data_IF_954657320658
#
_entry.id   IF_954657320658
#
_cell.length_a   1.000
_cell.length_b   1.000
_cell.length_c   1.000
_cell.angle_alpha   90.00
_cell.angle_beta   90.00
_cell.angle_gamma   90.00
#
_symmetry.space_group_name_H-M   'P 1'
#
loop_
_entity.id
_entity.type
_entity.pdbx_description
1 polymer ?
#
# COMPACT_ATOMS: atom_id res chain seq x y z
N UNK A 1 27.92 -23.32 21.66
CA UNK A 1 28.33 -22.44 20.30
C UNK A 1 27.81 -20.86 20.48
N UNK A 2 28.99 -19.89 20.48
CA UNK A 2 28.78 -18.11 21.34
C UNK A 2 27.99 -17.20 20.30
N UNK A 3 26.69 -17.00 20.61
CA UNK A 3 26.17 -16.28 19.85
C UNK A 3 26.44 -14.91 20.12
N UNK A 4 27.00 -14.18 20.62
CA UNK A 4 28.03 -12.96 20.99
C UNK A 4 29.25 -12.86 19.43
N UNK A 5 29.49 -13.87 18.92
CA UNK A 5 30.47 -13.52 17.74
C UNK A 5 29.52 -13.21 16.56
N UNK A 6 28.47 -14.08 16.46
CA UNK A 6 27.83 -13.29 15.30
C UNK A 6 27.10 -12.05 15.34
N UNK A 7 26.68 -11.27 16.48
CA UNK A 7 26.28 -10.01 16.75
C UNK A 7 27.55 -8.73 16.30
N UNK A 8 28.90 -9.45 16.69
CA UNK A 8 29.99 -8.52 16.24
C UNK A 8 30.33 -8.47 15.01
N UNK A 9 30.00 -9.77 14.28
CA UNK A 9 30.22 -9.54 12.56
C UNK A 9 29.30 -8.95 11.93
N UNK A 10 27.77 -8.69 12.42
CA UNK A 10 27.01 -8.28 11.34
C UNK A 10 27.11 -6.34 11.76
N UNK A 11 27.68 -5.92 13.12
CA UNK A 11 27.60 -4.31 13.25
C UNK A 11 28.74 -4.00 12.43
N UNK A 12 29.77 -4.81 12.26
CA UNK A 12 31.14 -4.26 11.08
C UNK A 12 30.46 -4.71 10.02
N UNK A 13 30.08 -5.27 9.61
CA UNK A 13 29.45 -5.48 8.20
C UNK A 13 28.57 -3.95 7.77
N UNK A 14 26.99 -3.90 9.00
CA UNK A 14 27.20 -2.43 8.98
C UNK A 14 27.31 -1.56 8.67
N UNK A 15 28.52 -1.39 10.11
CA UNK A 15 29.38 -0.19 9.78
C UNK A 15 30.50 0.40 8.40
N UNK A 16 30.43 -0.91 7.65
CA UNK A 16 31.63 -1.12 6.45
C UNK A 16 30.35 -0.18 5.37
N UNK A 17 28.84 -1.04 4.84
CA UNK A 17 28.17 -0.16 4.31
C UNK A 17 27.93 1.01 4.25
N UNK A 18 28.11 1.74 5.62
CA UNK A 18 27.84 3.20 5.54
C UNK A 18 28.81 3.71 5.32
N UNK A 19 30.45 3.33 5.60
CA UNK A 19 31.48 4.15 5.43
C UNK A 19 31.06 4.37 3.61
N UNK A 20 31.17 3.32 3.18
CA UNK A 20 30.96 3.09 1.83
C UNK A 20 30.34 4.33 0.64
N UNK A 21 29.08 4.22 1.50
CA UNK A 21 28.16 5.35 0.96
C UNK A 21 28.17 6.70 1.36
N UNK A 22 28.72 7.09 2.24
CA UNK A 22 29.62 8.46 2.33
C UNK A 22 30.66 9.05 1.63
N UNK A 23 31.56 7.92 1.12
CA UNK A 23 32.44 8.18 0.30
C UNK A 23 32.28 8.74 -1.30
N UNK A 24 30.89 7.66 -1.78
CA UNK A 24 30.43 8.08 -3.33
C UNK A 24 29.75 9.36 -3.32
N UNK A 25 29.12 10.03 -2.02
CA UNK A 25 28.60 11.06 -1.93
C UNK A 25 29.21 12.34 -2.08
N UNK A 26 30.76 12.40 -1.70
CA UNK A 26 31.74 13.58 -1.78
C UNK A 26 32.27 13.56 -3.57
N UNK A 27 31.94 12.80 -4.03
CA UNK A 27 32.61 13.05 -5.14
C UNK A 27 31.68 13.45 -6.37
N UNK A 28 30.45 13.48 -6.08
CA UNK A 28 29.66 14.46 -6.83
C UNK A 28 29.72 15.43 -6.46
N UNK A 29 29.99 16.87 -5.76
CA UNK A 29 29.76 17.44 -5.04
C UNK A 29 30.47 18.86 -5.69
N UNK A 30 32.00 18.43 -5.93
CA UNK A 30 32.79 19.08 -6.62
C UNK A 30 32.81 19.94 -8.19
N UNK A 31 31.82 19.08 -8.86
CA UNK A 31 31.90 19.59 -10.28
C UNK A 31 30.83 21.01 -10.51
N UNK A 32 30.51 21.37 -9.43
CA UNK A 32 29.53 22.24 -9.77
C UNK A 32 29.57 23.74 -9.10
N UNK A 33 30.87 24.50 -9.64
CA UNK A 33 31.08 25.90 -9.34
C UNK A 33 32.18 26.12 -10.27
N UNK A 34 31.77 26.37 -11.88
CA UNK A 34 32.07 27.12 -12.45
C UNK A 34 31.90 27.42 -13.72
N UNK A 35 31.40 28.88 -14.05
CA UNK A 35 30.97 29.50 -15.45
C UNK A 35 29.29 29.59 -15.06
N UNK A 36 28.64 30.76 -14.97
CA UNK A 36 29.06 31.96 -16.07
C UNK A 36 28.01 33.43 -15.80
N UNK A 37 28.52 34.17 -16.10
CA UNK A 37 27.93 35.75 -15.85
C UNK A 37 27.27 36.07 -16.93
N UNK A 38 26.66 37.15 -17.37
CA UNK A 38 26.04 38.10 -18.18
C UNK A 38 24.82 37.71 -18.93
N UNK A 39 23.71 38.28 -19.11
CA UNK A 39 23.42 39.69 -19.81
C UNK A 39 22.17 40.36 -19.76
N UNK A 40 21.76 41.58 -19.54
CA UNK A 40 20.80 42.02 -19.56
C UNK A 40 19.51 42.06 -20.87
N UNK A 41 18.03 41.75 -20.46
CA UNK A 41 17.49 42.93 -21.21
C UNK A 41 16.09 43.42 -20.54
N UNK A 42 15.92 44.12 -20.15
CA UNK A 42 14.28 44.78 -20.31
C UNK A 42 13.94 45.37 -21.23
N UNK A 43 12.59 46.17 -21.49
CA UNK A 43 11.49 46.33 -20.52
C UNK A 43 9.87 46.32 -21.23
N UNK A 44 8.88 46.23 -21.03
CA UNK A 44 8.17 47.55 -20.58
C UNK A 44 6.64 47.11 -20.39
N UNK A 45 5.70 47.91 -19.55
CA UNK A 45 4.72 48.21 -18.66
C UNK A 45 3.41 47.92 -19.88
N UNK A 46 2.57 47.90 -19.11
CA UNK A 46 0.81 48.40 -19.08
C UNK A 46 -0.14 48.04 -18.64
N UNK A 47 -0.43 48.63 -16.86
CA UNK A 47 -1.51 49.85 -16.91
C UNK A 47 -2.83 48.34 -16.87
N UNK A 48 -3.70 48.43 -16.12
CA UNK A 48 -5.08 49.18 -15.72
C UNK A 48 -6.23 48.76 -16.36
N UNK A 49 -7.41 48.52 -15.39
CA UNK A 49 -8.10 49.22 -14.40
C UNK A 49 -9.11 48.31 -14.10
N UNK A 50 -9.40 48.33 -12.75
CA UNK A 50 -11.01 48.68 -12.56
C UNK A 50 -12.12 48.40 -12.86
N UNK A 51 -13.08 47.88 -12.17
CA UNK A 51 -14.24 48.64 -11.05
C UNK A 51 -14.70 47.06 -10.03
N UNK A 52 -14.88 47.18 -8.65
CA UNK A 52 -16.51 47.37 -8.05
C UNK A 52 -17.57 46.94 -8.35
N UNK A 53 -18.39 46.15 -7.55
CA UNK A 53 -18.82 46.56 -6.52
C UNK A 53 -19.11 45.73 -5.33
N UNK A 54 -19.37 45.54 -4.27
CA UNK A 54 -20.53 45.77 -3.28
C UNK A 54 -21.89 45.53 -3.30
N UNK A 55 -22.90 44.96 -2.39
CA UNK A 55 -23.32 45.38 -0.95
C UNK A 55 -23.55 44.50 -0.40
N UNK A 56 -24.17 44.30 1.00
CA UNK A 56 -24.56 43.47 2.18
C UNK A 56 -24.75 42.42 2.43
N UNK A 57 -25.07 41.77 3.55
CA UNK A 57 -25.33 42.13 5.09
C UNK A 57 -27.05 41.66 5.19
N UNK A 58 -27.54 41.34 5.86
CA UNK A 58 -27.41 41.30 7.75
C UNK A 58 -28.14 40.02 8.35
N UNK A 59 -28.13 40.16 9.59
CA UNK A 59 -27.88 38.76 10.35
C UNK A 59 -28.71 38.05 11.20
N UNK A 60 -28.97 37.31 12.36
CA UNK A 60 -29.50 37.25 13.82
C UNK A 60 -28.97 36.17 14.33
N UNK A 61 -28.52 36.76 16.21
CA UNK A 61 -29.01 35.93 16.99
C UNK A 61 -28.66 34.89 17.74
N UNK A 62 -27.49 34.52 18.51
CA UNK A 62 -27.55 33.44 19.72
C UNK A 62 -28.94 33.62 20.60
N UNK A 63 -28.92 32.48 20.77
CA UNK A 63 -29.42 32.07 22.89
C UNK A 63 -28.80 30.83 23.61
N UNK A 64 -28.00 31.44 24.43
CA UNK A 64 -27.60 30.46 25.48
C UNK A 64 -28.63 29.76 26.20
N UNK A 65 -29.10 28.64 26.84
CA UNK A 65 -29.40 27.53 27.58
C UNK A 65 -28.39 26.50 28.40
N UNK A 66 -27.99 26.23 29.60
CA UNK A 66 -27.52 25.05 30.37
C UNK A 66 -28.56 24.22 30.50
N UNK A 67 -28.59 22.65 30.80
CA UNK A 67 -28.95 21.78 31.49
C UNK A 67 -28.15 20.40 31.44
N UNK A 68 -28.18 19.85 32.45
CA UNK A 68 -27.64 18.31 32.42
C UNK A 68 -28.96 17.51 32.33
N UNK A 69 -28.86 16.31 31.69
CA UNK A 69 -29.11 15.14 32.00
C UNK A 69 -28.94 13.86 31.31
N UNK A 70 -28.41 12.37 31.82
CA UNK A 70 -28.26 11.20 31.01
C UNK A 70 -28.79 10.90 30.16
N UNK A 71 -28.24 9.36 29.37
CA UNK A 71 -28.45 9.17 28.05
C UNK A 71 -29.97 8.65 28.11
N UNK A 72 -31.02 8.74 27.51
CA UNK A 72 -32.17 8.05 27.01
C UNK A 72 -32.30 7.92 25.83
N UNK A 73 -32.25 6.48 26.15
CA UNK A 73 -33.08 5.63 24.46
C UNK A 73 -34.02 6.13 24.03
N UNK A 74 -33.81 6.32 22.45
CA UNK A 74 -35.36 6.65 21.52
C UNK A 74 -36.08 5.55 21.62
N UNK A 75 -37.65 5.68 22.76
CA UNK A 75 -38.60 5.05 21.55
C UNK A 75 -39.44 5.43 20.46
N UNK A 76 -38.86 4.84 19.60
CA UNK A 76 -39.48 4.97 18.19
C UNK A 76 -41.22 4.38 17.95
N UNK A 77 -41.82 5.23 17.83
CA UNK A 77 -43.32 5.59 17.54
C UNK A 77 -43.64 4.40 16.68
N UNK A 78 -44.05 3.40 16.66
CA UNK A 78 -44.87 1.84 15.72
C UNK A 78 -45.80 2.85 14.99
N UNK A 79 -45.84 2.82 13.57
CA UNK A 79 -46.23 2.54 12.29
C UNK A 79 -46.75 1.52 12.04
N UNK A 80 -47.25 0.85 12.08
CA UNK A 80 -47.19 -0.74 11.17
C UNK A 80 -47.87 -0.05 9.57
N UNK A 81 -46.33 -0.56 8.57
CA UNK A 81 -46.94 -0.43 7.25
C UNK A 81 -46.39 -1.93 7.17
N UNK A 82 -47.14 -2.67 6.92
CA UNK A 82 -46.80 -4.30 6.47
C UNK A 82 -46.80 -4.46 5.11
N UNK A 83 -45.81 -3.92 4.55
CA UNK A 83 -45.19 -4.09 3.07
C UNK A 83 -44.64 -5.58 2.68
N UNK A 84 -45.47 -6.32 2.14
CA UNK A 84 -44.87 -7.41 1.75
C UNK A 84 -44.24 -7.26 0.99
N UNK A 85 -42.76 -6.93 0.77
CA UNK A 85 -41.64 -7.11 -0.39
C UNK A 85 -41.55 -8.45 -0.55
N UNK A 86 -40.96 -9.18 -1.95
CA UNK A 86 -40.71 -10.31 -2.20
C UNK A 86 -39.21 -10.57 -1.57
N UNK A 87 -39.24 -11.00 -0.55
CA UNK A 87 -38.20 -11.49 0.37
C UNK A 87 -36.90 -11.96 -0.60
N UNK A 88 -35.93 -11.17 -0.72
CA UNK A 88 -35.12 -11.00 -1.36
C UNK A 88 -34.22 -12.37 -0.91
N UNK A 89 -33.76 -13.04 -1.81
CA UNK A 89 -32.88 -14.10 -2.07
C UNK A 89 -31.60 -13.82 -2.01
N UNK A 90 -30.00 -13.46 -1.10
CA UNK A 90 -29.14 -13.12 -1.99
C UNK A 90 -27.88 -14.96 -2.10
N UNK A 91 -27.43 -14.60 -3.01
CA UNK A 91 -26.30 -15.28 -3.80
C UNK A 91 -24.75 -15.06 -3.01
N UNK A 92 -24.29 -16.11 -3.33
CA UNK A 92 -22.70 -15.95 -2.42
C UNK A 92 -22.29 -14.99 -3.51
N UNK A 93 -22.70 -14.76 -5.10
CA UNK A 93 -22.06 -13.57 -5.13
C UNK A 93 -22.07 -12.39 -5.15
N UNK A 94 -23.99 -11.82 -4.61
CA UNK A 94 -23.99 -11.04 -4.38
C UNK A 94 -23.36 -10.00 -3.14
N UNK A 95 -22.87 -10.44 -1.94
CA UNK A 95 -22.17 -10.37 -0.94
C UNK A 95 -20.95 -10.68 -1.01
N UNK A 96 -20.17 -9.72 0.15
CA UNK A 96 -18.82 -9.93 0.40
C UNK A 96 -18.48 -10.50 1.84
N UNK A 97 -18.15 -11.51 2.07
CA UNK A 97 -18.12 -12.10 2.78
C UNK A 97 -16.85 -12.03 4.18
N UNK A 98 -16.68 -10.88 5.54
CA UNK A 98 -16.36 -10.83 5.80
C UNK A 98 -15.76 -11.70 6.81
N UNK A 99 -14.30 -11.98 7.71
CA UNK A 99 -14.26 -12.58 8.61
C UNK A 99 -14.26 -12.12 9.91
N UNK A 100 -14.15 -12.52 11.12
CA UNK A 100 -13.88 -12.41 12.41
C UNK A 100 -12.50 -11.79 12.66
N UNK A 101 -11.32 -12.42 12.03
CA UNK A 101 -10.04 -12.01 11.69
C UNK A 101 -10.18 -10.77 11.21
N UNK A 102 -11.17 -10.35 10.06
CA UNK A 102 -10.86 -8.89 9.59
C UNK A 102 -11.57 -8.24 10.53
N UNK A 103 -12.57 -8.40 11.37
CA UNK A 103 -12.82 -7.30 12.28
C UNK A 103 -11.99 -7.15 13.29
N UNK A 104 -11.02 -8.23 13.82
CA UNK A 104 -9.81 -8.00 15.01
C UNK A 104 -9.15 -7.27 14.38
N UNK A 105 -8.72 -7.11 13.12
CA UNK A 105 -7.43 -6.10 12.31
C UNK A 105 -7.90 -5.16 12.38
N UNK A 106 -9.50 -4.60 11.95
CA UNK A 106 -10.05 -3.50 12.46
C UNK A 106 -9.57 -2.69 13.64
N UNK A 107 -9.91 -3.73 14.43
CA UNK A 107 -9.96 -2.92 16.49
C UNK A 107 -8.17 -2.95 16.31
N UNK A 108 -7.63 -3.88 15.96
CA UNK A 108 -6.06 -3.64 16.09
C UNK A 108 -5.59 -2.57 15.47
N UNK A 109 -6.13 -2.30 14.46
CA UNK A 109 -5.70 -1.18 13.26
C UNK A 109 -5.71 0.38 13.74
N UNK A 110 -7.35 0.29 14.84
CA UNK A 110 -7.58 1.43 15.68
C UNK A 110 -6.71 2.02 16.78
N UNK A 111 -6.08 0.84 17.17
CA UNK A 111 -5.31 1.22 18.51
C UNK A 111 -3.96 1.32 17.95
N UNK A 112 -3.54 1.08 16.98
CA UNK A 112 -2.02 1.41 16.27
C UNK A 112 -2.16 2.75 16.13
N UNK A 113 -3.27 3.19 15.37
CA UNK A 113 -3.77 4.23 14.92
C UNK A 113 -3.37 5.37 15.99
N UNK A 114 -4.22 4.62 17.29
CA UNK A 114 -4.27 5.91 18.30
C UNK A 114 -3.11 5.97 18.70
N UNK A 115 -1.82 5.28 18.42
CA UNK A 115 -0.40 5.54 19.13
C UNK A 115 0.12 6.06 18.37
N UNK A 116 -0.34 6.50 17.27
CA UNK A 116 0.30 7.40 16.11
C UNK A 116 -0.88 8.48 15.94
N UNK A 117 -1.38 8.84 16.95
CA UNK A 117 -2.65 10.01 16.84
C UNK A 117 -2.22 11.23 15.71
N UNK A 118 -0.95 11.70 16.26
CA UNK A 118 -0.81 13.22 15.00
C UNK A 118 -0.41 12.80 13.94
N UNK A 119 -0.20 11.58 13.62
CA UNK A 119 0.00 11.40 12.17
C UNK A 119 -1.08 11.00 11.51
N UNK A 120 -2.11 10.32 12.29
CA UNK A 120 -3.07 9.81 11.34
C UNK A 120 -4.30 11.18 11.48
N UNK A 121 -4.05 12.14 12.55
CA UNK A 121 -5.00 13.01 12.39
C UNK A 121 -5.09 14.02 11.32
N UNK A 122 -3.69 14.03 10.84
CA UNK A 122 -3.49 14.85 9.53
C UNK A 122 -3.54 14.38 8.24
N UNK A 123 -3.82 12.94 8.37
CA UNK A 123 -4.26 11.82 7.25
C UNK A 123 -5.45 11.86 6.75
N UNK A 124 -6.20 12.22 5.59
CA UNK A 124 -7.35 11.84 4.63
C UNK A 124 -7.65 10.63 4.98
N UNK A 125 -9.07 10.17 5.22
CA UNK A 125 -9.47 9.17 4.67
C UNK A 125 -9.14 8.42 3.79
N UNK A 126 -8.18 7.18 4.37
CA UNK A 126 -7.64 6.40 3.14
C UNK A 126 -9.22 5.80 2.03
N UNK A 127 -8.75 5.57 1.14
CA UNK A 127 -9.45 4.64 0.10
C UNK A 127 -10.11 3.44 0.86
N UNK A 128 -11.24 3.07 0.65
CA UNK A 128 -12.25 1.50 1.43
C UNK A 128 -12.71 1.00 -0.16
N UNK A 129 -12.84 -0.65 -0.64
CA UNK A 129 -13.35 -0.75 -1.51
C UNK A 129 -14.77 -0.36 -0.88
N UNK A 130 -16.07 -0.08 -1.19
CA UNK A 130 -17.24 0.15 -0.89
C UNK A 130 -17.81 -1.36 -2.05
N UNK A 131 -17.91 -2.59 -0.94
CA UNK A 131 -18.74 -3.18 -1.01
C UNK A 131 -19.73 -3.03 -1.09
N UNK A 132 -21.36 -3.61 -1.96
CA UNK A 132 -22.68 -3.07 -1.66
C UNK A 132 -23.27 -3.66 -0.58
N UNK A 133 -23.18 -5.24 -0.28
CA UNK A 133 -23.00 -5.93 0.85
C UNK A 133 -22.01 -6.54 2.02
N UNK A 134 -21.83 -6.41 3.16
CA UNK A 134 -20.78 -7.12 4.21
C UNK A 134 -21.33 -7.78 4.49
N UNK A 135 -20.72 -8.99 5.19
CA UNK A 135 -21.55 -9.83 5.69
C UNK A 135 -20.53 -10.55 6.89
N UNK A 136 -20.75 -10.34 8.06
CA UNK A 136 -20.67 -11.59 9.04
C UNK A 136 -21.22 -12.54 8.80
N UNK A 137 -20.94 -14.06 8.80
CA UNK A 137 -21.78 -14.92 9.05
C UNK A 137 -21.74 -15.41 10.51
N UNK A 138 -23.30 -15.67 11.08
CA UNK A 138 -23.27 -16.11 12.56
C UNK A 138 -23.99 -17.17 11.94
N UNK A 139 -23.87 -18.56 12.86
CA UNK A 139 -24.60 -19.82 12.64
C UNK A 139 -25.53 -20.08 14.31
N UNK A 140 -26.55 -19.91 14.01
CA UNK A 140 -27.66 -19.83 14.84
C UNK A 140 -27.57 -21.79 15.65
N UNK A 141 -28.21 -21.62 16.71
CA UNK A 141 -28.29 -23.80 17.21
C UNK A 141 -28.97 -24.72 16.57
N UNK A 142 -29.65 -23.74 15.41
CA UNK A 142 -30.09 -25.21 14.77
C UNK A 142 -29.73 -25.26 13.22
N UNK A 143 -28.15 -24.85 13.32
CA UNK A 143 -27.47 -24.53 12.13
C UNK A 143 -27.64 -23.58 10.81
N UNK A 144 -28.52 -22.87 11.02
CA UNK A 144 -29.61 -21.82 9.92
C UNK A 144 -28.30 -20.78 10.10
N UNK A 145 -27.65 -20.48 9.11
CA UNK A 145 -27.03 -18.96 8.60
C UNK A 145 -27.52 -18.15 8.39
N UNK A 146 -27.24 -17.00 9.09
CA UNK A 146 -27.77 -15.68 9.45
C UNK A 146 -26.44 -14.52 8.70
N UNK A 147 -26.64 -13.70 7.96
CA UNK A 147 -25.23 -12.36 7.85
C UNK A 147 -26.09 -11.45 8.71
N UNK A 148 -24.71 -10.88 9.31
CA UNK A 148 -24.86 -9.76 10.29
C UNK A 148 -24.27 -8.30 9.22
N UNK A 149 -24.76 -7.52 8.67
CA UNK A 149 -24.49 -6.41 7.82
C UNK A 149 -23.60 -5.70 8.51
N UNK A 150 -22.27 -5.68 8.17
CA UNK A 150 -21.08 -4.66 8.55
C UNK A 150 -21.39 -3.45 7.78
N UNK A 151 -21.47 -3.14 6.58
CA UNK A 151 -22.34 -1.66 6.00
C UNK A 151 -23.87 -1.38 6.20
N UNK A 152 -24.42 -1.59 7.39
CA UNK A 152 -25.66 -1.48 7.81
C UNK A 152 -26.21 -0.35 7.82
N UNK A 153 -24.98 0.94 8.23
CA UNK A 153 -25.30 2.27 8.33
C UNK A 153 -24.22 2.95 7.62
N UNK A 154 -24.40 4.00 6.68
CA UNK A 154 -23.65 5.33 5.93
C UNK A 154 -22.48 5.41 7.01
N UNK A 155 -21.64 5.41 6.70
CA UNK A 155 -20.83 5.96 7.51
C UNK A 155 -20.63 7.76 7.71
N UNK A 156 -20.30 8.11 8.90
CA UNK A 156 -20.49 9.55 8.50
C UNK A 156 -19.43 10.19 7.77
N UNK A 157 -19.57 11.23 7.40
CA UNK A 157 -18.85 11.94 6.66
C UNK A 157 -17.58 12.21 8.01
N UNK A 158 -16.34 12.04 7.98
CA UNK A 158 -14.86 12.12 8.63
C UNK A 158 -14.18 12.66 7.72
N UNK A 159 -13.71 13.40 9.15
CA UNK A 159 -12.53 14.29 7.94
C UNK A 159 -10.82 13.66 7.73
N UNK A 160 -10.69 12.91 8.90
CA UNK A 160 -9.12 12.09 8.53
C UNK A 160 -9.34 10.71 9.16
N UNK A 161 -8.05 10.34 9.39
CA UNK A 161 -8.13 8.44 9.20
C UNK A 161 -8.03 8.25 11.18
N UNK A 162 -7.83 9.18 11.49
CA UNK A 162 -8.03 8.25 12.81
C UNK A 162 -9.40 8.45 13.50
N UNK A 163 -10.03 9.17 13.29
CA UNK A 163 -11.64 9.19 13.73
C UNK A 163 -12.38 8.00 13.36
N UNK A 164 -11.74 7.64 11.66
CA UNK A 164 -13.04 7.06 10.99
C UNK A 164 -11.80 5.58 11.29
N UNK A 165 -11.13 5.23 11.45
CA UNK A 165 -10.40 4.12 12.40
C UNK A 165 -11.42 3.96 14.22
N UNK A 166 -11.39 5.09 14.56
CA UNK A 166 -12.01 4.70 15.80
C UNK A 166 -13.65 4.25 15.60
N UNK A 167 -14.09 5.07 14.50
CA UNK A 167 -15.79 4.34 14.66
C UNK A 167 -15.59 2.92 13.38
N UNK A 168 -14.70 2.48 12.77
CA UNK A 168 -14.62 1.17 12.57
C UNK A 168 -13.90 0.33 13.64
N UNK A 169 -13.77 0.60 14.73
CA UNK A 169 -13.67 -0.25 15.61
C UNK A 169 -14.82 -0.52 16.23
N UNK A 170 -15.80 1.10 16.72
CA UNK A 170 -17.24 0.89 17.47
C UNK A 170 -17.96 -0.52 17.06
N UNK A 171 -17.39 0.13 15.59
CA UNK A 171 -18.45 -0.72 14.33
C UNK A 171 -18.70 -2.26 14.75
N UNK A 172 -17.25 -2.54 14.14
CA UNK A 172 -16.64 -4.13 14.66
C UNK A 172 -16.98 -4.75 15.65
N UNK A 173 -16.53 -3.79 16.85
CA UNK A 173 -17.05 -4.46 18.56
C UNK A 173 -18.07 -5.05 18.14
N UNK A 174 -19.27 -3.73 17.78
CA UNK A 174 -20.66 -4.01 17.43
C UNK A 174 -21.13 -5.46 16.99
N UNK A 175 -20.56 -5.34 16.12
CA UNK A 175 -20.75 -6.44 14.99
C UNK A 175 -20.70 -8.11 15.89
N UNK A 176 -19.15 -7.87 16.42
CA UNK A 176 -18.42 -8.97 17.11
C UNK A 176 -19.75 -9.40 17.81
N UNK A 177 -19.87 -8.22 19.08
CA UNK A 177 -21.20 -8.70 20.00
C UNK A 177 -22.39 -9.80 19.31
N UNK A 178 -22.98 -8.62 18.37
CA UNK A 178 -24.03 -9.33 18.03
C UNK A 178 -23.98 -10.34 17.29
N UNK A 179 -22.72 -11.43 16.79
CA UNK A 179 -22.33 -12.59 16.29
C UNK A 179 -22.37 -13.36 17.57
N UNK A 180 -21.81 -13.18 19.08
CA UNK A 180 -22.22 -13.93 19.51
C UNK A 180 -23.20 -13.92 19.95
N UNK A 181 -24.22 -12.51 20.48
CA UNK A 181 -25.66 -12.92 21.00
C UNK A 181 -26.57 -13.66 19.95
N UNK A 182 -26.21 -13.57 19.06
CA UNK A 182 -26.99 -14.62 18.06
C UNK A 182 -26.95 -15.67 17.98
N UNK A 183 -25.23 -15.91 18.18
CA UNK A 183 -25.22 -17.67 18.23
C UNK A 183 -25.77 -18.19 19.72
N UNK A 184 -25.82 -17.32 20.80
CA UNK A 184 -25.76 -17.96 21.83
C UNK A 184 -27.13 -17.88 21.89
N UNK A 185 -28.45 -17.49 21.10
CA UNK A 185 -29.62 -17.37 21.08
C UNK A 185 -30.42 -16.20 21.83
N UNK A 186 -29.36 -15.49 22.30
CA UNK A 186 -29.87 -14.61 23.13
C UNK A 186 -30.51 -12.92 22.10
N UNK A 187 -30.49 -13.26 20.74
CA UNK A 187 -30.62 -12.18 20.14
C UNK A 187 -31.42 -12.75 18.99
N UNK A 188 -32.48 -12.17 18.44
CA UNK A 188 -33.18 -12.57 17.21
C UNK A 188 -33.05 -11.48 15.76
N UNK A 189 -32.98 -11.67 15.15
CA UNK A 189 -32.96 -10.48 13.70
C UNK A 189 -34.55 -9.98 13.62
N UNK A 190 -34.87 -10.17 14.13
CA UNK A 190 -36.28 -9.83 14.12
C UNK A 190 -36.52 -7.97 14.94
N UNK A 191 -35.30 -8.10 16.13
CA UNK A 191 -35.68 -7.01 17.27
C UNK A 191 -34.60 -6.17 16.18
N UNK A 192 -33.55 -6.16 15.50
CA UNK A 192 -32.67 -5.43 14.37
C UNK A 192 -33.25 -5.49 13.11
N UNK A 193 -34.26 -5.70 12.34
CA UNK A 193 -34.13 -6.35 10.75
C UNK A 193 -33.33 -5.88 9.39
N UNK A 194 -32.79 -4.18 10.04
CA UNK A 194 -31.95 -3.65 9.02
C UNK A 194 -30.36 -4.33 9.28
N UNK A 195 -30.31 -4.58 10.37
CA UNK A 195 -28.59 -5.58 10.91
C UNK A 195 -28.59 -6.54 10.15
N UNK A 196 -29.70 -7.53 9.95
CA UNK A 196 -29.10 -8.92 9.50
C UNK A 196 -30.09 -9.32 8.01
N UNK A 197 -29.10 -10.96 7.45
CA UNK A 197 -29.70 -11.02 6.46
C UNK A 197 -29.89 -12.62 6.72
N UNK A 198 -31.30 -13.08 6.74
CA UNK A 198 -31.60 -14.17 6.70
C UNK A 198 -32.19 -14.81 5.54
N UNK A 199 -32.23 -14.73 4.46
CA UNK A 199 -32.47 -15.06 3.45
C UNK A 199 -31.02 -15.45 2.27
N UNK A 200 -30.23 -16.34 3.36
CA UNK A 200 -29.08 -16.59 2.53
C UNK A 200 -29.18 -17.83 1.73
N UNK A 201 -29.34 -17.48 0.28
CA UNK A 201 -28.79 -18.94 -1.12
C UNK A 201 -28.03 -19.42 -1.12
N UNK A 202 -27.56 -20.07 0.14
CA UNK A 202 -25.94 -20.55 0.23
C UNK A 202 -25.87 -20.99 1.39
N UNK A 203 -24.89 -21.91 1.65
CA UNK A 203 -24.50 -22.68 2.44
C UNK A 203 -22.84 -22.23 3.57
N UNK A 204 -22.89 -23.27 4.31
CA UNK A 204 -21.39 -23.08 5.39
C UNK A 204 -20.23 -23.73 4.12
N UNK A 205 -20.23 -24.43 3.33
CA UNK A 205 -19.59 -24.34 2.37
C UNK A 205 -19.08 -23.59 1.37
N UNK A 206 -20.21 -22.64 1.07
CA UNK A 206 -20.25 -21.84 0.16
C UNK A 206 -19.33 -20.75 0.41
N UNK A 207 -19.34 -20.23 1.77
CA UNK A 207 -18.91 -19.41 2.49
C UNK A 207 -17.18 -19.73 2.75
N UNK A 208 -16.98 -21.07 3.02
CA UNK A 208 -15.88 -20.91 3.29
C UNK A 208 -14.84 -21.25 1.89
N UNK A 209 -15.04 -21.80 1.14
CA UNK A 209 -14.77 -21.38 -0.56
C UNK A 209 -14.64 -19.90 -0.78
N UNK A 210 -16.04 -19.43 -0.81
CA UNK A 210 -15.54 -17.82 -0.92
C UNK A 210 -14.50 -16.93 0.16
N UNK A 211 -14.43 -17.15 1.43
CA UNK A 211 -13.48 -16.62 1.85
C UNK A 211 -11.78 -17.25 1.60
N UNK A 212 -11.74 -18.14 1.39
CA UNK A 212 -10.79 -19.33 0.85
C UNK A 212 -10.60 -18.17 -0.27
N UNK A 213 -11.13 -18.08 -1.09
CA UNK A 213 -10.69 -17.72 -2.54
C UNK A 213 -10.27 -16.26 -2.41
N UNK A 214 -10.83 -15.48 -1.82
CA UNK A 214 -10.62 -14.02 -1.34
C UNK A 214 -9.09 -14.28 -0.78
N UNK A 215 -8.74 -15.01 0.25
CA UNK A 215 -7.75 -15.00 0.83
C UNK A 215 -6.42 -15.20 -0.42
N UNK A 216 -7.23 -16.41 -1.14
CA UNK A 216 -5.88 -16.92 -2.03
C UNK A 216 -5.65 -15.74 -3.15
N UNK A 217 -6.79 -15.12 -3.70
CA UNK A 217 -6.74 -13.95 -4.38
C UNK A 217 -5.69 -13.14 -3.85
N UNK A 218 -6.02 -12.00 -2.44
CA UNK A 218 -4.94 -11.56 -1.85
C UNK A 218 -3.70 -11.89 -2.03
N UNK A 219 -3.10 -13.01 -1.78
CA UNK A 219 -1.96 -14.15 -1.80
C UNK A 219 -1.56 -13.74 -3.30
N UNK A 220 -2.05 -14.38 -4.37
CA UNK A 220 -1.78 -13.70 -5.53
C UNK A 220 -1.47 -12.78 -5.78
N UNK A 221 -2.19 -11.32 -5.68
CA UNK A 221 -2.26 -10.31 -5.99
C UNK A 221 -0.62 -9.75 -5.28
N UNK A 222 -0.37 -10.41 -4.46
CA UNK A 222 0.38 -9.72 -3.59
C UNK A 222 1.66 -10.04 -3.97
N UNK A 223 2.01 -11.41 -4.62
CA UNK A 223 2.91 -12.25 -5.23
C UNK A 223 3.22 -11.92 -6.75
N UNK A 224 2.28 -11.67 -7.45
CA UNK A 224 2.26 -10.82 -8.91
C UNK A 224 2.79 -9.70 -8.66
N UNK A 225 2.63 -8.51 -6.88
CA UNK A 225 3.45 -7.26 -7.37
C UNK A 225 4.76 -7.83 -7.09
N UNK A 226 5.35 -8.37 -6.07
CA UNK A 226 6.29 -8.66 -5.77
C UNK A 226 7.48 -9.24 -7.01
N UNK A 227 7.08 -10.13 -7.69
CA UNK A 227 7.51 -10.44 -8.87
C UNK A 227 7.67 -9.56 -10.00
N UNK A 228 6.74 -8.41 -9.90
CA UNK A 228 7.00 -7.43 -11.01
C UNK A 228 7.97 -6.17 -10.50
N UNK A 229 8.18 -6.05 -9.34
CA UNK A 229 9.20 -5.27 -8.42
C UNK A 229 10.28 -5.95 -9.09
N UNK A 230 10.77 -7.29 -8.36
CA UNK A 230 12.00 -8.28 -8.31
C UNK A 230 12.30 -7.97 -9.63
N UNK A 231 11.78 -8.06 -11.01
CA UNK A 231 11.79 -8.11 -12.48
C UNK A 231 12.33 -6.46 -12.82
N UNK A 232 11.49 -5.39 -12.09
CA UNK A 232 12.28 -4.22 -12.46
C UNK A 232 13.58 -3.72 -11.79
N UNK A 233 13.74 -4.08 -10.38
CA UNK A 233 14.83 -4.24 -10.13
C UNK A 233 16.69 -5.36 -10.83
N UNK A 234 15.98 -6.12 -11.13
CA UNK A 234 17.11 -7.20 -12.13
C UNK A 234 17.06 -6.59 -13.61
N UNK A 235 16.26 -5.65 -13.52
CA UNK A 235 16.07 -5.07 -15.30
C UNK A 235 16.89 -4.12 -14.95
N UNK A 236 16.88 -3.15 -13.88
CA UNK A 236 18.10 -1.96 -13.70
C UNK A 236 19.60 -2.14 -13.79
N UNK A 237 19.72 -3.40 -12.80
CA UNK A 237 20.86 -3.92 -13.06
C UNK A 237 21.35 -4.69 -14.16
N UNK A 238 20.78 -5.52 -14.93
CA UNK A 238 21.03 -5.85 -16.47
C UNK A 238 21.48 -4.57 -17.64
N UNK A 239 20.48 -3.40 -17.48
CA UNK A 239 20.82 -2.42 -18.26
C UNK A 239 22.61 -1.86 -18.28
N UNK A 240 22.51 -1.87 -16.90
CA UNK A 240 24.00 -1.15 -15.83
C UNK A 240 25.11 -2.12 -16.59
N UNK A 241 24.61 -3.66 -16.63
CA UNK A 241 25.87 -4.43 -16.70
C UNK A 241 25.89 -4.08 -18.32
N UNK A 242 24.98 -4.07 -19.50
CA UNK A 242 24.95 -3.60 -20.82
C UNK A 242 25.46 -2.04 -20.75
N UNK A 243 25.77 -1.09 -20.26
CA UNK A 243 25.84 0.00 -20.56
C UNK A 243 27.39 0.19 -19.47
N UNK A 244 28.43 -0.66 -19.47
CA UNK A 244 29.53 -0.16 -18.93
C UNK A 244 30.41 0.59 -19.46
N UNK A 245 31.76 0.87 -18.81
CA UNK A 245 32.61 1.47 -19.40
C UNK A 245 33.89 0.50 -20.47
N UNK A 246 34.01 -0.26 -19.98
CA UNK A 246 35.33 -1.14 -20.89
C UNK A 246 34.53 -1.88 -21.93
N UNK A 247 32.80 -2.03 -22.32
CA UNK A 247 32.56 -1.94 -23.38
C UNK A 247 31.33 -1.85 -23.27
N UNK A 248 30.41 -1.81 -23.95
CA UNK A 248 28.85 -1.47 -24.08
C UNK A 248 27.85 -2.19 -25.16
N UNK A 249 26.76 -3.00 -24.91
CA UNK A 249 25.70 -3.17 -26.04
C UNK A 249 24.82 -2.82 -25.43
N UNK A 250 24.00 -1.43 -26.22
CA UNK A 250 23.14 -1.31 -26.66
C UNK A 250 21.49 -1.22 -27.34
N UNK A 251 22.28 -2.71 -27.93
CA UNK A 251 21.04 -3.10 -28.22
C UNK A 251 20.25 -4.22 -26.87
N UNK A 252 21.22 -5.19 -26.12
CA UNK A 252 20.58 -5.64 -25.22
C UNK A 252 19.97 -4.75 -24.08
N UNK A 253 20.51 -3.78 -24.21
CA UNK A 253 19.79 -2.67 -22.93
C UNK A 253 18.72 -1.97 -23.88
N UNK A 254 18.20 -2.08 -25.27
CA UNK A 254 17.28 -2.10 -25.60
C UNK A 254 15.82 -2.53 -25.61
N UNK A 255 16.58 -3.61 -25.71
CA UNK A 255 15.39 -5.20 -25.28
C UNK A 255 15.09 -5.04 -23.53
N UNK A 256 15.86 -4.62 -23.07
CA UNK A 256 15.60 -4.54 -21.20
C UNK A 256 14.68 -3.32 -20.71
N UNK A 257 15.28 -2.09 -21.57
CA UNK A 257 14.21 -1.33 -21.66
C UNK A 257 12.47 -1.56 -22.20
N UNK A 258 12.56 -2.08 -23.20
CA UNK A 258 11.31 -2.92 -23.69
C UNK A 258 10.98 -3.29 -22.38
N UNK A 259 11.44 -4.50 -21.73
CA UNK A 259 10.19 -5.14 -20.57
C UNK A 259 10.04 -3.92 -19.35
N UNK A 260 11.19 -2.98 -19.07
CA UNK A 260 10.11 -1.86 -18.11
C UNK A 260 9.16 -1.17 -18.78
N UNK A 261 8.86 -0.99 -20.21
CA UNK A 261 7.71 -0.59 -20.89
C UNK A 261 6.50 -1.66 -20.69
N UNK A 262 6.53 -2.53 -20.92
CA UNK A 262 6.25 -3.90 -20.41
C UNK A 262 5.35 -4.17 -19.28
N UNK A 263 5.88 -3.89 -18.09
CA UNK A 263 5.56 -4.11 -16.66
C UNK A 263 4.38 -3.49 -16.14
N UNK A 264 4.12 -4.09 -15.52
CA UNK A 264 2.84 -3.78 -14.69
C UNK A 264 3.16 -2.54 -12.97
N UNK A 265 4.00 -1.30 -13.43
CA UNK A 265 4.85 -0.64 -12.66
C UNK A 265 3.82 0.26 -11.76
N UNK A 266 4.02 -0.23 -10.62
CA UNK A 266 3.43 1.13 -9.86
C UNK A 266 4.35 2.26 -8.77
N UNK A 267 3.43 3.09 -8.56
CA UNK A 267 4.52 4.12 -7.43
C UNK A 267 5.05 4.05 -6.47
N UNK A 268 4.53 2.76 -5.74
CA UNK A 268 5.69 2.23 -4.99
C UNK A 268 6.53 1.55 -4.87
N UNK A 269 6.73 0.95 -6.06
CA UNK A 269 8.00 0.25 -6.38
C UNK A 269 9.17 0.86 -6.88
N UNK A 270 8.83 2.21 -7.72
CA UNK A 270 9.73 3.33 -7.96
C UNK A 270 10.38 4.06 -6.87
N UNK A 271 8.93 4.18 -5.44
CA UNK A 271 9.31 5.40 -4.31
C UNK A 271 10.63 4.05 -3.82
N UNK A 272 10.61 3.17 -3.51
CA UNK A 272 11.43 1.84 -3.10
C UNK A 272 12.87 2.00 -3.94
N UNK A 273 12.63 1.87 -5.14
CA UNK A 273 13.70 1.96 -5.96
C UNK A 273 13.97 2.82 -6.84
N UNK A 274 14.60 4.18 -6.52
CA UNK A 274 14.51 5.36 -6.79
C UNK A 274 15.89 5.37 -7.93
N UNK A 275 16.51 4.31 -7.82
CA UNK A 275 17.86 4.29 -8.55
C UNK A 275 17.18 3.71 -10.18
N UNK A 276 16.16 2.84 -10.17
CA UNK A 276 15.48 2.96 -11.99
C UNK A 276 15.33 4.37 -12.84
N UNK A 277 14.72 5.56 -11.65
CA UNK A 277 14.07 6.31 -12.21
C UNK A 277 15.43 7.42 -12.84
N UNK A 278 16.69 7.32 -11.79
CA UNK A 278 17.92 7.75 -12.33
C UNK A 278 18.68 7.03 -13.05
N UNK A 279 18.78 5.52 -12.99
CA UNK A 279 18.83 5.26 -14.24
C UNK A 279 18.48 5.46 -15.60
N UNK A 280 17.30 5.16 -16.01
CA UNK A 280 16.72 5.89 -17.45
C UNK A 280 16.77 6.65 -17.36
N UNK A 281 16.66 8.36 -17.01
CA UNK A 281 17.68 9.18 -16.54
C UNK A 281 18.45 9.62 -17.48
N UNK A 282 19.31 9.03 -16.67
CA UNK A 282 20.81 8.92 -17.36
C UNK A 282 21.09 8.17 -18.76
N UNK A 283 20.10 7.09 -19.13
CA UNK A 283 20.14 6.62 -20.40
C UNK A 283 19.61 7.38 -21.66
N UNK A 284 18.86 7.89 -21.09
CA UNK A 284 18.25 9.12 -22.16
C UNK A 284 19.72 10.05 -22.86
N UNK A 285 20.69 10.43 -21.92
CA UNK A 285 21.88 11.20 -22.11
C UNK A 285 22.92 9.86 -22.68
N UNK A 286 22.72 8.85 -23.14
CA UNK A 286 23.64 7.86 -23.35
C UNK A 286 24.69 8.35 -24.86
N UNK A 287 25.78 8.68 -24.33
CA UNK A 287 26.59 8.51 -25.63
C UNK A 287 27.59 7.62 -25.75
N UNK A 288 28.00 6.44 -24.50
CA UNK A 288 28.84 5.62 -24.68
C UNK A 288 30.36 6.18 -24.69
N UNK A 289 31.18 5.30 -24.16
CA UNK A 289 32.79 5.69 -23.71
C UNK A 289 33.30 5.22 -25.05
N UNK A 290 33.02 5.94 -26.52
CA UNK A 290 33.41 6.21 -27.89
C UNK A 290 34.95 6.60 -27.92
N UNK A 291 35.38 7.09 -26.86
CA UNK A 291 36.97 7.52 -27.76
C UNK A 291 37.99 6.33 -26.55
N UNK A 292 37.14 5.37 -25.56
CA UNK A 292 38.21 4.34 -24.71
C UNK A 292 37.72 3.47 -25.56
N UNK A 293 37.06 2.98 -26.83
CA UNK A 293 36.70 1.46 -26.76
C UNK A 293 37.47 1.13 -28.13
N UNK A 294 38.41 2.18 -29.00
CA UNK A 294 38.76 1.96 -30.09
C UNK A 294 38.32 1.68 -31.16
N UNK A 295 36.93 1.86 -31.53
CA UNK A 295 35.93 1.13 -32.66
C UNK A 295 36.56 1.86 -34.11
N UNK A 296 36.09 0.82 -34.96
CA UNK A 296 36.42 1.01 -36.58
C UNK A 296 34.84 2.18 -36.78
N UNK A 297 35.13 3.08 -38.03
CA UNK A 297 34.25 3.90 -38.15
C UNK A 297 32.91 3.27 -38.51
N UNK A 298 32.63 2.27 -39.07
CA UNK A 298 31.39 1.59 -39.11
C UNK A 298 31.02 1.23 -38.09
N UNK A 299 31.84 0.44 -36.98
CA UNK A 299 31.43 0.03 -35.62
C UNK A 299 30.64 0.94 -34.91
N UNK A 300 31.21 2.13 -35.35
CA UNK A 300 31.05 3.60 -34.52
C UNK A 300 29.83 3.90 -34.85
N UNK A 301 29.70 3.69 -36.35
CA UNK A 301 28.41 4.61 -36.77
C UNK A 301 27.51 3.92 -36.21
N UNK A 302 27.44 2.15 -36.43
CA UNK A 302 26.43 1.36 -35.57
C UNK A 302 26.34 1.23 -34.38
N UNK A 303 27.46 1.78 -33.46
CA UNK A 303 26.77 1.64 -32.40
C UNK A 303 26.10 3.59 -31.90
N UNK A 304 26.11 4.34 -32.89
CA UNK A 304 25.60 5.48 -32.46
C UNK A 304 24.17 5.42 -32.95
N UNK A 305 24.07 4.32 -33.85
CA UNK A 305 22.80 4.30 -34.68
C UNK A 305 21.92 3.39 -33.33
N UNK A 306 22.36 2.50 -32.40
CA UNK A 306 21.68 1.45 -31.68
C UNK A 306 21.41 2.69 -30.56
N UNK A 307 22.79 3.72 -29.79
CA UNK A 307 22.25 4.39 -29.11
C UNK A 307 21.47 5.80 -29.20
N UNK A 308 21.43 5.82 -30.56
CA UNK A 308 20.07 6.72 -31.01
C UNK A 308 18.57 6.10 -30.02
N UNK A 309 18.66 4.88 -30.64
CA UNK A 309 17.79 4.12 -30.66
C UNK A 309 17.05 4.10 -29.30
N UNK A 310 18.41 3.74 -28.62
CA UNK A 310 18.33 3.44 -26.88
C UNK A 310 17.58 4.72 -26.02
N UNK A 311 18.41 5.80 -26.28
CA UNK A 311 17.48 7.18 -26.15
C UNK A 311 16.57 7.36 -25.69
N UNK A 312 15.83 7.12 -27.10
CA UNK A 312 14.85 7.61 -27.79
C UNK A 312 13.51 6.47 -26.78
N UNK A 313 14.31 5.10 -26.69
CA UNK A 313 13.08 4.47 -25.94
C UNK A 313 13.22 4.24 -24.17
N UNK A 314 14.44 5.40 -23.97
CA UNK A 314 13.87 5.87 -21.99
C UNK A 314 13.88 7.01 -22.11
N UNK A 315 13.42 7.76 -23.14
CA UNK A 315 12.29 8.20 -23.13
C UNK A 315 11.04 7.98 -23.24
N UNK A 316 10.85 7.26 -24.21
CA UNK A 316 9.41 6.47 -23.70
C UNK A 316 8.98 6.04 -22.26
N UNK A 317 10.02 5.12 -21.64
CA UNK A 317 9.93 4.86 -20.21
C UNK A 317 9.78 5.78 -19.25
N UNK A 318 10.60 7.30 -19.82
CA UNK A 318 10.48 8.14 -18.68
C UNK A 318 9.12 9.24 -18.60
N UNK A 319 8.33 8.65 -19.89
CA UNK A 319 7.32 9.20 -19.91
C UNK A 319 6.14 8.69 -19.57
N UNK A 320 6.36 7.19 -19.25
CA UNK A 320 5.65 6.27 -18.48
C UNK A 320 5.66 6.65 -17.00
N UNK A 321 6.62 6.87 -16.84
CA UNK A 321 6.96 6.97 -15.25
C UNK A 321 6.32 8.18 -14.60
N UNK A 322 6.18 9.05 -15.35
CA UNK A 322 5.89 10.76 -15.52
C UNK A 322 3.96 10.77 -15.16
N UNK A 323 3.83 9.86 -16.23
CA UNK A 323 1.80 9.25 -16.55
C UNK A 323 1.10 8.29 -15.13
N UNK A 324 2.90 7.22 -14.65
CA UNK A 324 2.54 6.84 -13.24
C UNK A 324 2.05 7.61 -12.05
N UNK A 325 2.68 8.76 -12.44
CA UNK A 325 2.74 9.81 -11.48
C UNK A 325 1.42 10.98 -11.33
N UNK A 326 1.16 10.92 -12.47
CA UNK A 326 0.13 12.22 -13.19
C UNK A 326 0.53 13.05 -12.96
N UNK A 327 1.97 13.84 -13.15
CA UNK A 327 2.62 14.46 -13.74
C UNK A 327 2.35 15.62 -14.67
N UNK A 328 2.47 16.75 -15.17
CA UNK A 328 2.00 17.18 -16.14
C UNK A 328 3.36 17.35 -17.46
N UNK A 329 4.47 17.45 -16.57
CA UNK A 329 5.80 17.80 -17.24
C UNK A 329 7.11 17.02 -16.72
N UNK A 330 7.84 16.96 -17.42
CA UNK A 330 9.11 15.92 -16.53
C UNK A 330 9.85 17.35 -15.90
N UNK A 331 10.05 18.62 -15.65
CA UNK A 331 10.20 18.98 -14.57
C UNK A 331 9.64 19.06 -13.05
N UNK A 332 8.32 19.11 -13.31
CA UNK A 332 6.93 18.82 -12.24
C UNK A 332 7.55 17.59 -11.72
N UNK A 333 7.74 16.31 -12.68
CA UNK A 333 7.72 14.69 -12.06
C UNK A 333 8.70 14.86 -11.40
N UNK A 334 10.02 15.09 -12.05
CA UNK A 334 11.31 14.62 -11.20
C UNK A 334 11.39 15.51 -9.45
N UNK A 335 10.91 16.98 -9.40
CA UNK A 335 10.90 17.32 -8.27
C UNK A 335 9.72 16.34 -6.99
N UNK A 336 8.42 16.51 -7.71
CA UNK A 336 7.35 15.49 -6.79
C UNK A 336 7.93 14.15 -6.66
N UNK A 337 8.97 13.35 -7.72
CA UNK A 337 9.28 12.25 -7.14
C UNK A 337 10.12 12.05 -6.11
N UNK A 338 11.22 12.90 -6.05
CA UNK A 338 11.95 13.85 -5.11
C UNK A 338 11.59 13.72 -3.57
N UNK A 339 10.69 14.42 -3.67
CA UNK A 339 9.49 14.96 -2.43
C UNK A 339 9.01 13.51 -2.21
N UNK A 340 8.55 12.57 -2.70
CA UNK A 340 7.59 11.49 -2.53
C UNK A 340 8.92 10.14 -2.04
N UNK A 341 9.91 9.83 -2.48
CA UNK A 341 11.29 9.65 -1.89
C UNK A 341 11.30 9.64 -0.76
N UNK A 342 11.50 11.09 -0.73
CA UNK A 342 12.16 11.78 0.95
C UNK A 342 10.88 11.71 1.92
N UNK A 343 9.21 11.66 1.47
CA UNK A 343 8.38 11.18 2.23
C UNK A 343 8.41 9.55 2.74
N UNK A 344 8.70 8.84 1.78
CA UNK A 344 8.82 7.63 1.99
C UNK A 344 9.93 7.06 2.84
N UNK A 345 10.96 7.89 2.59
CA UNK A 345 12.35 7.25 3.77
C UNK A 345 12.18 7.97 5.11
N UNK A 346 11.13 8.90 5.07
CA UNK A 346 10.95 8.92 6.43
C UNK A 346 9.68 8.57 7.50
N UNK A 347 9.04 8.05 6.28
CA UNK A 347 8.00 7.26 6.98
C UNK A 347 8.31 5.86 7.20
N UNK A 348 9.74 5.22 6.76
CA UNK A 348 9.98 3.78 6.61
C UNK A 348 11.19 3.87 7.59
N UNK A 349 11.88 5.07 8.28
CA UNK A 349 13.44 5.42 8.78
C UNK A 349 13.34 4.25 9.58
N UNK A 350 12.49 3.89 10.57
CA UNK A 350 12.57 3.15 11.71
C UNK A 350 12.30 1.34 11.19
N UNK A 351 11.62 1.55 10.31
CA UNK A 351 11.11 -0.18 9.76
C UNK A 351 12.67 -0.64 9.33
N UNK A 352 13.03 -2.11 9.57
CA UNK A 352 14.09 -2.59 9.06
C UNK A 352 14.01 -2.87 7.29
N UNK A 353 15.25 -3.30 6.94
CA UNK A 353 14.95 -3.27 5.23
C UNK A 353 14.24 -4.17 4.75
N UNK A 354 14.02 -5.49 5.39
CA UNK A 354 13.42 -6.22 4.76
C UNK A 354 11.91 -6.55 4.55
N UNK A 355 11.23 -6.01 5.84
CA UNK A 355 10.07 -5.23 6.22
C UNK A 355 10.16 -4.44 4.99
N UNK A 356 10.64 -2.93 4.76
CA UNK A 356 10.88 -2.45 3.70
C UNK A 356 10.67 -3.32 2.08
N UNK A 357 11.46 -3.86 1.94
CA UNK A 357 11.20 -4.91 0.25
C UNK A 357 9.94 -5.33 0.78
N UNK A 358 8.96 -6.36 1.92
CA UNK A 358 7.72 -6.51 1.69
C UNK A 358 6.51 -6.18 1.55
N UNK A 359 7.07 -4.65 1.62
CA UNK A 359 5.74 -3.49 1.40
C UNK A 359 5.51 -3.64 -0.02
N UNK A 360 4.03 -3.80 0.32
CA UNK A 360 2.87 -3.59 -1.52
C UNK A 360 1.64 -2.62 -1.14
N UNK A 361 2.09 -1.73 -0.21
CA UNK A 361 1.32 -0.93 0.09
C UNK A 361 1.87 0.37 0.93
N UNK A 362 1.52 1.73 0.86
CA UNK A 362 2.22 2.71 1.31
C UNK A 362 2.21 2.23 2.85
N UNK A 363 3.80 2.88 3.71
CA UNK A 363 3.88 2.54 4.66
C UNK A 363 3.00 2.63 5.73
N UNK A 364 2.63 3.82 5.90
CA UNK A 364 1.03 4.34 6.81
C UNK A 364 -0.01 4.02 6.31
N UNK A 365 0.22 3.15 5.86
CA UNK A 365 -1.40 2.74 4.91
C UNK A 365 -2.29 1.62 5.66
N UNK A 366 -3.53 1.78 5.58
CA UNK A 366 -4.36 0.28 6.67
C UNK A 366 -3.63 -1.01 5.69
N UNK A 367 -3.57 -0.98 4.73
CA UNK A 367 -3.05 -2.20 3.99
C UNK A 367 -2.04 -2.43 4.26
N UNK A 368 -1.11 -1.75 4.44
CA UNK A 368 0.27 -2.43 4.85
C UNK A 368 0.32 -3.08 6.28
N UNK A 369 -0.65 -1.93 7.22
CA UNK A 369 -0.81 -2.38 8.40
C UNK A 369 -1.44 -4.15 8.43
N UNK A 370 -2.21 -4.08 7.77
CA UNK A 370 -3.05 -5.76 7.15
C UNK A 370 -2.04 -6.96 7.04
N UNK A 371 -1.27 -6.33 6.04
CA UNK A 371 -0.35 -7.23 5.20
C UNK A 371 1.04 -7.78 6.17
N UNK A 372 1.25 -6.95 6.90
CA UNK A 372 2.11 -7.21 7.86
C UNK A 372 1.50 -7.91 9.38
N UNK A 373 0.17 -7.73 9.55
CA UNK A 373 -0.41 -8.86 10.46
C UNK A 373 -0.63 -9.87 10.02
N UNK A 374 -0.97 -10.35 8.70
CA UNK A 374 -0.91 -11.51 7.70
C UNK A 374 0.13 -12.32 7.85
N UNK A 375 1.10 -11.45 7.49
CA UNK A 375 2.59 -11.91 7.64
C UNK A 375 3.19 -12.73 9.19
N UNK A 376 2.96 -11.49 9.99
CA UNK A 376 3.09 -12.42 11.66
C UNK A 376 2.33 -13.30 11.93
N UNK A 377 0.80 -13.74 11.85
CA UNK A 377 0.58 -14.60 11.52
C UNK A 377 0.47 -15.82 11.20
N UNK A 378 1.36 -15.87 9.93
CA UNK A 378 1.44 -16.71 9.26
C UNK A 378 2.63 -17.39 9.52
N UNK A 379 4.26 -16.38 10.10
CA UNK A 379 5.13 -16.84 10.61
C UNK A 379 4.69 -17.57 12.07
N UNK A 380 3.67 -16.87 12.90
CA UNK A 380 3.60 -17.71 13.87
C UNK A 380 3.23 -18.80 14.01
N UNK A 381 2.60 -19.63 12.22
CA UNK A 381 2.15 -20.61 12.16
C UNK A 381 2.71 -22.06 11.80
N UNK A 382 3.96 -21.05 11.08
CA UNK A 382 5.35 -21.50 10.68
C UNK A 382 5.96 -22.45 11.94
N UNK A 383 6.46 -21.39 13.37
CA UNK A 383 6.88 -21.51 14.27
C UNK A 383 6.18 -23.04 14.79
N UNK A 384 5.00 -22.65 15.39
CA UNK A 384 4.61 -23.51 15.86
C UNK A 384 4.24 -24.78 15.37
N UNK A 385 4.51 -24.98 13.74
CA UNK A 385 4.23 -26.31 13.03
C UNK A 385 5.94 -26.86 13.24
N UNK A 386 6.67 -26.32 13.38
CA UNK A 386 8.67 -26.44 13.01
C UNK A 386 8.40 -26.65 14.79
N UNK A 387 7.84 -26.29 16.03
CA UNK A 387 8.09 -26.76 17.27
C UNK A 387 7.78 -28.36 17.64
N UNK A 388 6.35 -28.58 16.68
CA UNK A 388 5.59 -29.42 16.99
C UNK A 388 6.37 -30.79 16.07
N UNK A 389 7.07 -30.42 14.92
CA UNK A 389 7.83 -31.13 14.22
C UNK A 389 8.91 -31.60 14.72
N UNK A 390 9.62 -31.08 15.64
CA UNK A 390 11.06 -31.09 16.83
C UNK A 390 10.64 -31.80 17.55
N UNK A 391 9.16 -31.72 18.41
CA UNK A 391 8.71 -32.45 19.12
C UNK A 391 8.62 -34.24 18.54
N UNK A 392 7.93 -34.57 18.04
CA UNK A 392 7.87 -35.84 16.95
C UNK A 392 9.10 -36.21 16.92
N UNK A 393 10.60 -35.60 16.49
CA UNK A 393 11.23 -36.20 16.58
C UNK A 393 11.87 -36.53 17.63
N UNK A 394 12.38 -36.09 18.53
CA UNK A 394 12.55 -36.30 19.73
C UNK A 394 12.27 -37.47 20.68
N UNK A 395 10.82 -38.01 20.61
CA UNK A 395 9.74 -39.40 20.85
C UNK A 395 10.17 -40.41 19.89
N UNK A 396 11.29 -40.64 19.03
CA UNK A 396 11.88 -41.50 17.96
C UNK A 396 12.78 -41.65 18.31
N UNK A 397 13.56 -40.82 18.77
CA UNK A 397 15.25 -41.26 18.93
C UNK A 397 15.26 -42.20 20.57
N UNK A 398 14.23 -41.99 21.77
CA UNK A 398 14.52 -42.67 23.08
C UNK A 398 13.68 -43.98 23.07
N UNK A 399 13.31 -44.39 21.62
CA UNK A 399 12.07 -45.90 21.48
C UNK A 399 13.42 -46.92 20.90
N UNK A 400 14.78 -46.92 20.90
CA UNK A 400 15.78 -48.09 20.43
C UNK A 400 16.29 -48.40 21.69
N UNK A 401 15.65 -50.09 22.07
CA UNK A 401 16.29 -50.39 23.27
C UNK A 401 17.33 -51.21 22.86
N UNK A 402 18.31 -50.43 23.39
CA UNK A 402 19.95 -51.76 22.88
C UNK A 402 19.86 -52.57 23.40
N UNK A 403 19.61 -53.37 22.70
CA UNK A 403 19.93 -55.22 22.58
C UNK A 403 21.04 -55.71 22.29
#
# INVERSE_FOLDING_TARGET
MDITANNKRTEEIEKAIQEAETDNSKASLDSAVSSNNKSSTKPTKRSALVSTDTVSGVPIKKRAGSGSKTPHLPEMIVDNIEQNEPKQTYGISDVHIITTDFLQRLIAYAEYVKQKKEIYKNMPVQNRKKDNIELLIAKKPKEKLIGIKFNYETPPSLDNEYEYAQYEKSKAETILSFKTLVEDGLHQPEDAPHMFVTNLGFDGNDVTNAVELDMNKRKNDKDLWLKTECNLIETDAKIKDCLGLDKADPKQALEYLDNILHLHIETLMLKKHPSVVDMVRRVRTYIGNVKGWNLTDKQLETFQADAARLRNKADDVYLKFITIFNARNETEFWNDFCGHVQTFREQTKDMCINYIHALTAEPLSRLAFFDAMDEAEEMKLLVSQLESDVDQISVISDSNPVS
#
